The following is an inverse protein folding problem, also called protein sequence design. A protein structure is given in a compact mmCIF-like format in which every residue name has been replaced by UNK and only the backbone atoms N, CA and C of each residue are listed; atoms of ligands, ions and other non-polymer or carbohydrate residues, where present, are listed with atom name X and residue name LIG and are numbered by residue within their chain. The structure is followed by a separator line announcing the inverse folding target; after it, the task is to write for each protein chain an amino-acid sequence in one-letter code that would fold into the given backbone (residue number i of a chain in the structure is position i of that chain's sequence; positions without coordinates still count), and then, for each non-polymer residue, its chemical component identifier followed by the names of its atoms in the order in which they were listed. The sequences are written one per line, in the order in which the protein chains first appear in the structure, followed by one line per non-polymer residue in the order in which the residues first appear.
data_IF_209136351315
#
_entry.id   IF_209136351315
#
_cell.length_a   1.000
_cell.length_b   1.000
_cell.length_c   1.000
_cell.angle_alpha   90.00
_cell.angle_beta   90.00
_cell.angle_gamma   90.00
#
_symmetry.space_group_name_H-M   'P 1'
#
loop_
_entity.id
_entity.type
_entity.pdbx_description
1 polymer ?
#
# COMPACT_ATOMS: atom_id res chain seq x y z
N UNK A 1 -0.01 6.72 -5.81
CA UNK A 1 0.96 7.09 -5.51
C UNK A 1 1.59 7.84 -7.00
N UNK A 2 2.21 8.74 -7.03
CA UNK A 2 3.28 9.48 -8.12
C UNK A 2 4.86 9.73 -6.78
N UNK A 3 5.58 9.33 -8.08
CA UNK A 3 6.97 9.73 -7.72
C UNK A 3 7.51 10.40 -9.09
N UNK A 4 8.63 11.57 -8.78
CA UNK A 4 9.39 12.00 -10.08
C UNK A 4 10.56 11.63 -9.57
N UNK A 5 11.20 10.74 -10.61
CA UNK A 5 12.35 10.56 -10.75
C UNK A 5 13.46 10.96 -11.74
N UNK A 6 14.15 12.13 -11.91
CA UNK A 6 15.01 12.81 -13.04
C UNK A 6 13.38 13.02 -13.75
N UNK A 7 13.62 12.86 -15.02
CA UNK A 7 12.78 13.97 -15.64
C UNK A 7 11.34 12.64 -15.95
N UNK A 8 11.29 11.86 -14.94
CA UNK A 8 10.27 11.08 -15.48
C UNK A 8 9.38 10.67 -14.28
N UNK A 9 8.10 11.17 -14.06
CA UNK A 9 7.00 10.90 -13.32
C UNK A 9 6.45 9.39 -13.54
N UNK A 10 6.53 8.52 -12.59
CA UNK A 10 6.17 7.15 -12.30
C UNK A 10 4.51 7.16 -11.69
N UNK A 11 3.61 6.69 -11.75
CA UNK A 11 2.54 6.32 -10.98
C UNK A 11 2.01 4.95 -10.40
N UNK A 12 1.97 4.49 -9.52
CA UNK A 12 1.12 3.42 -9.36
C UNK A 12 -0.40 3.21 -8.76
N UNK A 13 -1.39 2.70 -9.38
CA UNK A 13 -2.54 2.97 -9.06
C UNK A 13 -3.35 1.98 -9.43
N UNK A 14 -4.48 1.83 -8.38
CA UNK A 14 -5.32 0.62 -8.24
C UNK A 14 -6.72 1.03 -9.80
N UNK A 15 -6.32 0.21 -10.73
CA UNK A 15 -7.06 -0.54 -11.78
C UNK A 15 -8.24 -0.91 -11.31
N UNK A 16 -9.60 -0.81 -11.79
CA UNK A 16 -10.49 -1.76 -11.32
C UNK A 16 -11.82 -1.66 -12.73
N UNK A 17 -11.27 -1.16 -13.81
CA UNK A 17 -11.90 -1.22 -14.97
C UNK A 17 -12.04 -2.37 -15.85
N UNK A 18 -10.81 -3.58 -15.50
CA UNK A 18 -11.73 -5.10 -15.55
C UNK A 18 -12.01 -6.00 -15.06
N UNK A 19 -12.89 -5.33 -13.99
CA UNK A 19 -13.59 -6.06 -12.86
C UNK A 19 -12.93 -6.54 -11.77
N UNK A 20 -11.69 -6.87 -12.17
CA UNK A 20 -10.81 -7.23 -10.79
C UNK A 20 -9.87 -5.91 -10.33
N UNK A 21 -9.64 -5.56 -9.24
CA UNK A 21 -8.75 -4.18 -8.51
C UNK A 21 -7.40 -5.07 -8.51
N UNK A 22 -6.79 -4.29 -9.67
CA UNK A 22 -5.34 -4.64 -9.71
C UNK A 22 -4.19 -3.54 -9.93
N UNK A 23 -3.28 -3.55 -9.40
CA UNK A 23 -2.03 -2.43 -9.43
C UNK A 23 -1.79 -2.69 -11.06
N UNK A 24 -1.69 -1.44 -11.40
CA UNK A 24 -0.84 -1.08 -12.79
C UNK A 24 0.22 0.46 -12.22
N UNK A 25 1.22 0.32 -13.38
CA UNK A 25 1.98 1.43 -13.45
C UNK A 25 1.93 2.31 -14.69
N UNK A 26 2.08 3.62 -14.28
CA UNK A 26 2.40 4.14 -15.26
C UNK A 26 3.84 5.26 -15.61
N UNK A 27 3.74 5.90 -16.26
CA UNK A 27 4.97 6.73 -16.88
C UNK A 27 4.72 7.71 -17.60
N UNK A 28 5.26 9.31 -17.44
CA UNK A 28 5.17 10.41 -18.00
C UNK A 28 5.99 10.85 -17.71
N UNK A 29 6.42 12.23 -18.83
CA UNK A 29 7.16 13.01 -18.84
C UNK A 29 6.76 14.54 -18.43
N UNK A 30 5.52 14.66 -18.29
CA UNK A 30 4.49 15.99 -18.38
C UNK A 30 3.89 15.67 -17.23
N UNK A 31 3.53 14.68 -16.52
CA UNK A 31 2.23 14.46 -15.37
C UNK A 31 0.95 14.60 -16.26
N UNK A 32 0.89 14.64 -17.40
CA UNK A 32 -0.51 14.82 -18.18
C UNK A 32 -0.99 14.16 -19.14
N UNK A 33 0.55 13.17 -19.37
CA UNK A 33 0.24 12.51 -20.64
C UNK A 33 0.82 10.78 -20.22
N UNK A 34 0.29 9.66 -20.06
CA UNK A 34 0.77 8.64 -19.48
C UNK A 34 0.99 7.65 -20.24
N UNK A 35 1.94 6.57 -20.24
CA UNK A 35 2.32 5.41 -21.00
C UNK A 35 1.99 4.57 -19.80
N UNK A 36 1.04 3.80 -20.19
CA UNK A 36 0.39 2.39 -19.04
C UNK A 36 1.02 1.19 -19.70
N UNK A 37 1.22 0.48 -18.47
CA UNK A 37 2.05 -0.98 -18.26
C UNK A 37 0.57 -1.90 -19.42
N UNK A 38 1.12 -2.98 -19.95
CA UNK A 38 0.27 -4.04 -20.49
C UNK A 38 -0.68 -4.66 -19.12
N UNK A 39 0.29 -5.34 -18.62
CA UNK A 39 0.22 -6.30 -17.45
C UNK A 39 0.15 -5.82 -16.02
N UNK A 40 -0.47 -6.24 -14.87
CA UNK A 40 -0.79 -5.98 -13.85
C UNK A 40 0.77 -6.22 -12.93
N UNK A 41 0.99 -4.99 -12.38
CA UNK A 41 2.43 -5.38 -11.57
C UNK A 41 2.39 -6.16 -10.31
N UNK A 42 1.20 -6.23 -9.77
CA UNK A 42 1.01 -7.32 -8.33
C UNK A 42 -0.37 -7.84 -8.51
N UNK A 43 -0.30 -8.99 -7.91
CA UNK A 43 -1.59 -10.03 -8.22
C UNK A 43 -1.44 -10.38 -6.69
N UNK A 44 -2.81 -11.10 -6.38
CA UNK A 44 -3.19 -11.59 -5.42
C UNK A 44 -2.39 -13.19 -5.46
N UNK A 45 -1.69 -13.69 -4.59
CA UNK A 45 -0.71 -15.02 -4.18
C UNK A 45 -0.28 -15.06 -3.59
N UNK A 46 -0.38 -14.18 -2.15
CA UNK A 46 0.13 -14.51 -0.75
C UNK A 46 -0.96 -14.86 -0.09
N UNK A 47 -1.00 -16.37 0.88
CA UNK A 47 -2.08 -16.69 1.35
C UNK A 47 -3.11 -15.33 2.47
N UNK A 48 -2.67 -14.84 2.76
CA UNK A 48 -3.34 -13.99 3.71
C UNK A 48 -3.84 -12.90 3.00
N UNK A 49 -3.97 -12.30 1.46
CA UNK A 49 -4.55 -11.80 0.31
C UNK A 49 -5.71 -12.54 -0.19
N UNK A 50 -6.72 -11.67 0.03
CA UNK A 50 -8.50 -11.79 -0.48
C UNK A 50 -9.35 -10.87 -1.10
N UNK A 51 -10.15 -11.50 -2.25
CA UNK A 51 -10.59 -10.55 -2.73
C UNK A 51 -9.96 -9.51 -3.52
N UNK A 52 -9.63 -8.69 -2.88
CA UNK A 52 -8.66 -6.88 -3.72
C UNK A 52 -7.41 -6.87 -3.22
N UNK A 53 -6.89 -5.74 -3.92
CA UNK A 53 -5.95 -5.10 -3.74
C UNK A 53 -5.99 -3.64 -3.52
N UNK A 54 -5.69 -3.13 -3.07
CA UNK A 54 -6.12 -1.61 -3.10
C UNK A 54 -5.46 -0.79 -2.41
N UNK A 55 -5.25 0.74 -3.03
CA UNK A 55 -4.51 1.70 -1.81
C UNK A 55 -2.85 1.77 -2.11
N UNK A 56 -2.60 1.24 -4.08
CA UNK A 56 -0.63 1.33 -3.54
C UNK A 56 -0.15 2.14 -3.25
N UNK A 57 0.81 2.79 -1.99
CA UNK A 57 1.49 3.83 -1.56
C UNK A 57 2.95 3.38 -1.78
N UNK A 58 3.50 3.99 -2.78
CA UNK A 58 4.78 4.00 -3.04
C UNK A 58 6.23 4.81 -2.56
N UNK A 59 6.82 4.36 -1.75
CA UNK A 59 7.93 5.58 -1.68
C UNK A 59 9.23 5.18 -2.10
N UNK A 60 10.45 6.00 -2.16
CA UNK A 60 11.30 5.22 -2.75
C UNK A 60 12.78 5.40 -1.33
N UNK A 61 13.52 4.99 -0.99
CA UNK A 61 14.44 4.65 -0.01
C UNK A 61 15.60 4.05 -0.28
N UNK A 62 16.66 4.93 -0.51
CA UNK A 62 17.91 4.65 -1.00
C UNK A 62 18.30 3.52 -2.40
N UNK A 63 17.53 3.93 -3.41
CA UNK A 63 17.59 3.39 -4.43
C UNK A 63 15.77 2.59 -5.04
N UNK A 64 16.00 1.93 -3.82
CA UNK A 64 14.76 0.99 -3.34
C UNK A 64 13.73 1.52 -3.58
N UNK A 65 12.22 0.99 -4.35
CA UNK A 65 10.93 1.44 -4.56
C UNK A 65 10.28 0.47 -3.18
N UNK A 66 9.34 1.44 -2.20
CA UNK A 66 8.77 0.28 -1.02
C UNK A 66 7.54 0.66 -1.35
N UNK A 67 6.71 -0.71 -1.05
CA UNK A 67 5.12 -0.34 -2.41
C UNK A 67 4.46 -0.74 -0.48
N UNK A 68 3.71 0.02 0.69
CA UNK A 68 2.31 -1.13 0.66
C UNK A 68 1.30 -0.66 0.00
N UNK A 69 0.24 -1.88 0.62
CA UNK A 69 -0.91 -1.89 0.08
C UNK A 69 -1.98 -2.64 1.02
N UNK A 70 -2.65 -2.33 0.58
CA UNK A 70 -4.10 -3.35 1.59
C UNK A 70 -4.77 -4.09 0.59
N UNK A 71 -5.06 -5.15 1.54
CA UNK A 71 -6.06 -6.30 1.10
C UNK A 71 -7.44 -6.92 2.01
N UNK A 72 -7.46 -7.46 1.29
CA UNK A 72 -9.09 -8.59 2.60
C UNK A 72 -7.64 -9.24 2.89
N UNK A 73 -7.87 -9.32 4.41
CA UNK A 73 -7.28 -10.35 5.58
C UNK A 73 -7.73 -11.62 5.36
N UNK A 74 -7.57 -12.67 5.19
CA UNK A 74 -7.67 -14.31 5.26
C UNK A 74 -7.94 -14.66 7.20
N UNK A 75 -6.94 -14.00 7.84
CA UNK A 75 -6.43 -14.57 9.19
C UNK A 75 -7.93 -13.86 10.22
N UNK A 76 -8.46 -12.81 9.36
CA UNK A 76 -9.84 -12.80 10.37
C UNK A 76 -11.13 -12.48 9.12
N UNK A 77 -12.12 -12.65 9.20
CA UNK A 77 -13.29 -12.36 8.59
C UNK A 77 -13.42 -10.82 8.10
N UNK A 78 -14.19 -10.31 6.72
CA UNK A 78 -14.07 -8.89 7.10
C UNK A 78 -13.16 -7.87 7.68
N UNK A 79 -11.84 -8.43 7.65
CA UNK A 79 -10.86 -7.37 7.99
C UNK A 79 -10.29 -6.53 7.13
N UNK A 80 -9.02 -5.51 6.92
CA UNK A 80 -8.52 -5.55 5.60
C UNK A 80 -7.00 -5.57 6.62
N UNK A 81 -5.87 -5.69 5.88
CA UNK A 81 -4.58 -5.53 6.55
C UNK A 81 -3.75 -4.92 5.41
N UNK A 82 -1.93 -4.19 5.87
CA UNK A 82 -1.38 -4.43 4.75
C UNK A 82 -0.05 -4.71 4.61
N UNK A 83 -0.24 -5.33 3.08
CA UNK A 83 1.15 -5.37 3.10
C UNK A 83 2.24 -4.80 2.22
N UNK A 84 3.90 -4.96 2.46
CA UNK A 84 4.75 -4.75 1.85
C UNK A 84 5.77 -5.03 0.89
N UNK A 85 5.57 -4.75 -0.43
CA UNK A 85 6.75 -5.32 -1.58
C UNK A 85 7.63 -4.14 -1.80
N UNK A 86 8.88 -4.67 -2.00
CA UNK A 86 10.00 -4.08 -2.52
C UNK A 86 10.51 -4.11 -4.22
N UNK A 87 11.09 -2.88 -4.55
CA UNK A 87 11.51 -2.98 -6.32
C UNK A 87 12.61 -1.98 -6.16
N UNK A 88 13.47 -3.04 -7.52
CA UNK A 88 14.60 -2.19 -7.93
C UNK A 88 14.36 -1.10 -9.20
N UNK A 89 13.54 -1.54 -10.03
CA UNK A 89 12.79 -0.91 -11.60
C UNK A 89 11.11 0.06 -11.07
N UNK A 90 10.40 -0.27 -10.14
CA UNK A 90 9.07 -0.23 -10.17
C UNK A 90 8.51 -0.47 -10.30
N UNK A 91 8.61 -1.67 -11.55
CA UNK A 91 7.96 -2.70 -12.54
C UNK A 91 7.41 -3.69 -11.62
N UNK A 92 9.17 -4.54 -11.43
CA UNK A 92 9.47 -6.23 -10.80
C UNK A 92 9.15 -6.01 -9.27
N UNK A 93 7.87 -6.48 -8.93
CA UNK A 93 7.44 -6.30 -7.20
C UNK A 93 7.98 -7.92 -6.62
N UNK A 94 8.43 -7.63 -5.63
CA UNK A 94 8.60 -8.80 -4.29
C UNK A 94 8.52 -8.60 -3.30
N UNK A 95 7.12 -9.11 -2.97
CA UNK A 95 6.49 -9.18 -1.56
C UNK A 95 6.97 -9.68 -0.52
N UNK A 96 7.33 -9.13 0.65
CA UNK A 96 7.75 -9.43 1.65
C UNK A 96 7.41 -10.40 2.54
N UNK A 97 7.83 -11.67 2.64
CA UNK A 97 7.58 -13.19 3.02
C UNK A 97 6.67 -12.91 4.33
N UNK A 98 7.10 -11.58 5.15
CA UNK A 98 6.13 -11.93 6.46
C UNK A 98 4.78 -10.84 6.37
N UNK A 99 4.40 -10.87 5.10
CA UNK A 99 3.33 -10.32 4.72
C UNK A 99 1.69 -10.68 5.53
N UNK A 100 1.07 -10.72 6.03
CA UNK A 100 0.85 -8.92 6.29
C UNK A 100 1.81 -8.44 7.15
N UNK A 101 2.41 -7.22 7.14
CA UNK A 101 2.92 -6.28 8.28
C UNK A 101 2.36 -5.25 8.79
N UNK A 102 1.05 -5.02 8.95
CA UNK A 102 0.26 -4.43 9.52
C UNK A 102 -0.91 -4.82 9.70
N UNK A 103 -1.53 -5.06 10.51
CA UNK A 103 -3.03 -5.69 11.12
C UNK A 103 -3.51 -4.59 12.13
N UNK A 104 -5.17 -4.90 11.59
CA UNK A 104 -5.97 -3.92 12.87
C UNK A 104 -5.95 -4.50 14.29
N UNK A 105 -6.10 -3.84 15.17
CA UNK A 105 -5.72 -4.31 16.26
C UNK A 105 -7.13 -4.41 17.00
N UNK A 106 -7.44 -5.73 17.39
CA UNK A 106 -8.62 -5.78 18.00
C UNK A 106 -9.21 -5.69 19.44
N UNK A 107 -7.82 -5.24 20.28
CA UNK A 107 -8.35 -4.21 21.50
C UNK A 107 -8.36 -3.33 21.06
N UNK A 108 -8.09 -2.37 20.40
CA UNK A 108 -8.87 -1.03 19.93
C UNK A 108 -9.80 -0.94 18.97
N UNK A 109 -11.04 -0.72 19.66
CA UNK A 109 -12.14 -0.55 19.01
C UNK A 109 -11.97 0.85 17.88
N UNK A 110 -11.73 1.89 18.09
CA UNK A 110 -11.68 2.23 16.58
C UNK A 110 -10.71 1.85 15.62
N UNK A 111 -10.01 0.55 15.67
CA UNK A 111 -9.27 0.21 14.21
C UNK A 111 -9.48 -1.20 14.28
N UNK A 112 -10.54 -1.73 15.01
CA UNK A 112 -10.56 -3.22 15.10
C UNK A 112 -11.08 -4.51 13.86
N UNK A 113 -11.26 -3.52 12.86
CA UNK A 113 -11.59 -3.95 11.44
C UNK A 113 -10.70 -4.05 10.39
N UNK A 114 -10.59 -2.31 10.22
CA UNK A 114 -10.20 -1.91 8.62
C UNK A 114 -8.79 -0.81 9.42
N UNK A 115 -7.93 -1.77 8.46
CA UNK A 115 -6.71 -0.34 8.08
C UNK A 115 -6.78 0.00 6.83
N UNK A 116 -6.59 0.99 6.13
CA UNK A 116 -6.97 1.31 4.80
C UNK A 116 -6.08 2.86 4.24
N UNK A 117 -6.55 3.28 3.05
CA UNK A 117 -6.43 4.44 2.69
C UNK A 117 -5.00 4.91 3.52
N UNK A 118 -3.69 4.25 3.17
CA UNK A 118 -2.61 5.02 3.81
C UNK A 118 -2.08 5.59 3.40
N UNK A 119 -0.38 6.16 4.00
CA UNK A 119 0.30 7.02 3.84
C UNK A 119 1.37 7.01 4.68
N UNK A 120 3.00 6.79 3.79
CA UNK A 120 4.25 6.68 4.37
C UNK A 120 4.94 7.72 3.78
N UNK A 121 5.70 7.76 4.96
CA UNK A 121 6.52 9.59 4.95
C UNK A 121 8.06 8.67 5.59
N UNK A 122 9.39 9.35 5.01
CA UNK A 122 10.48 9.25 5.62
C UNK A 122 10.04 10.53 6.69
N UNK A 123 10.43 10.12 8.06
CA UNK A 123 10.36 11.32 8.78
C UNK A 123 12.45 12.12 8.74
N UNK A 124 12.38 13.37 9.17
CA UNK A 124 13.85 13.82 9.34
C UNK A 124 14.93 13.36 10.07
N UNK A 125 15.02 12.33 11.46
CA UNK A 125 15.28 11.62 12.22
C UNK A 125 15.32 10.21 11.27
N UNK A 126 14.94 9.99 10.20
CA UNK A 126 15.13 8.74 9.16
C UNK A 126 14.15 7.73 9.48
N UNK A 127 13.36 7.71 10.52
CA UNK A 127 11.71 6.78 11.00
C UNK A 127 11.06 6.54 9.57
N UNK A 128 10.53 5.68 9.63
CA UNK A 128 9.38 5.71 8.38
C UNK A 128 7.92 5.83 9.73
N UNK A 129 7.30 6.90 8.94
CA UNK A 129 5.67 7.41 9.38
C UNK A 129 4.55 6.57 8.46
N UNK A 130 3.63 6.08 9.63
CA UNK A 130 2.56 5.48 8.75
C UNK A 130 1.38 6.48 9.20
N UNK A 131 0.85 6.70 8.14
CA UNK A 131 -0.89 6.94 8.56
C UNK A 131 -1.65 6.35 7.85
N UNK A 132 -2.69 6.39 8.75
CA UNK A 132 -3.88 5.26 8.01
C UNK A 132 -5.25 6.13 8.80
N UNK A 133 -6.29 4.81 8.01
CA UNK A 133 -7.54 5.29 8.09
C UNK A 133 -7.95 4.22 9.08
N UNK A 134 -8.89 3.86 9.63
CA UNK A 134 -9.46 2.81 9.92
C UNK A 134 -10.81 3.28 11.06
N UNK A 135 -11.23 1.71 11.41
CA UNK A 135 -12.81 2.01 11.54
C UNK A 135 -12.95 0.47 12.25
N UNK A 136 -13.99 0.58 12.88
CA UNK A 136 -14.44 -0.13 14.33
C UNK A 136 -15.15 -1.72 13.79
N UNK A 137 -15.91 -1.39 12.96
CA UNK A 137 -16.46 -3.06 12.40
C UNK A 137 -17.39 -2.43 11.30
N UNK A 138 -18.04 -3.77 10.18
CA UNK A 138 -18.76 -3.46 9.45
C UNK A 138 -20.38 -3.27 9.98
N UNK A 139 -21.36 -2.61 9.65
CA UNK A 139 -21.55 -2.37 7.85
C UNK A 139 -20.76 -0.85 7.57
N UNK A 140 -20.80 -0.84 6.34
CA UNK A 140 -20.00 0.32 5.93
C UNK A 140 -20.75 1.21 6.42
N UNK A 141 -21.72 1.06 6.67
CA UNK A 141 -22.90 2.84 6.75
C UNK A 141 -22.46 3.66 7.92
N UNK A 142 -21.39 2.76 8.91
CA UNK A 142 -20.75 3.53 9.64
C UNK A 142 -19.44 4.73 9.15
N UNK A 143 -20.18 5.83 8.97
CA UNK A 143 -19.51 6.97 8.14
C UNK A 143 -18.28 7.29 9.13
N UNK A 144 -17.68 6.65 9.88
CA UNK A 144 -16.52 7.44 10.71
C UNK A 144 -15.58 6.64 10.05
N UNK A 145 -14.21 7.01 9.82
CA UNK A 145 -12.97 6.83 10.27
C UNK A 145 -12.12 7.48 11.13
N UNK A 146 -11.38 7.08 11.64
CA UNK A 146 -10.39 7.26 12.48
C UNK A 146 -9.40 7.17 11.79
N UNK A 147 -8.44 8.74 12.05
CA UNK A 147 -6.68 8.68 11.16
C UNK A 147 -6.00 8.21 12.29
N UNK A 148 -5.23 7.40 12.12
CA UNK A 148 -4.12 7.02 13.39
C UNK A 148 -2.55 6.72 12.25
N UNK A 149 -1.59 7.02 13.09
CA UNK A 149 -0.35 7.00 13.17
C UNK A 149 0.16 5.70 13.60
N UNK A 150 1.26 4.90 12.96
CA UNK A 150 2.27 4.28 13.49
C UNK A 150 3.62 4.53 13.02
N UNK A 151 4.71 4.41 13.42
CA UNK A 151 6.25 4.57 13.46
C UNK A 151 6.93 3.44 13.47
N UNK A 152 7.95 3.15 12.19
CA UNK A 152 8.96 2.05 11.84
C UNK A 152 10.03 2.82 12.45
N UNK A 153 10.71 2.53 13.91
CA UNK A 153 11.80 3.60 13.98
C UNK A 153 12.99 3.30 13.60
N UNK A 154 13.39 1.89 13.09
CA UNK A 154 14.52 1.33 12.08
C UNK A 154 14.13 0.86 10.79
N UNK A 155 13.80 1.38 9.93
CA UNK A 155 13.57 0.38 8.34
C UNK A 155 15.36 0.21 8.71
N UNK A 156 14.95 -0.74 7.68
CA UNK A 156 16.60 -1.58 7.24
C UNK A 156 16.86 -0.55 6.48
N UNK A 157 18.82 -0.27 6.53
CA UNK A 157 19.60 0.27 5.67
C UNK A 157 19.66 -0.64 4.42
N UNK A 158 18.63 -0.51 3.11
CA UNK A 158 19.04 -1.00 2.10
C UNK A 158 20.51 -0.54 1.44
N UNK A 159 21.19 -1.17 2.00
CA UNK A 159 22.99 -0.41 0.99
C UNK A 159 22.84 -1.48 -0.29
#
# INVERSE_FOLDING_TARGET
TVIKTGDTFQMWYTDVSVGQWQFRHATSRDGSKWTVTKEPILKIDQPWESKRLFYPHVIKLNGVYLMWYGSYWTGRRNTTALGLAASLDGKTWHKHPSNPVFTPDPERLWESHYTTSHCVMRMPNGSLRLWYASRKAPPFTNKYFAINTAVWKNPPHVR
#
